data_IF_465116985017
#
_entry.id   IF_465116985017
#
_cell.length_a   1.000
_cell.length_b   1.000
_cell.length_c   1.000
_cell.angle_alpha   90.00
_cell.angle_beta   90.00
_cell.angle_gamma   90.00
#
_symmetry.space_group_name_H-M   'P 1'
#
loop_
_entity.id
_entity.type
_entity.pdbx_description
1 polymer ?
#
# COMPACT_ATOMS: atom_id res chain seq x y z
N UNK A 1 -11.20 12.29 11.39
CA UNK A 1 -12.60 13.07 10.37
C UNK A 1 -12.62 11.71 9.40
N UNK A 2 -13.50 11.70 8.53
CA UNK A 2 -13.78 10.58 7.51
C UNK A 2 -12.97 11.01 6.52
N UNK A 3 -11.95 10.31 5.50
CA UNK A 3 -11.37 10.57 4.10
C UNK A 3 -11.50 9.80 2.63
N UNK A 4 -12.45 8.97 3.29
CA UNK A 4 -12.89 7.97 1.98
C UNK A 4 -14.45 8.11 2.21
N UNK A 5 -15.35 8.47 1.55
CA UNK A 5 -16.48 8.70 1.99
C UNK A 5 -17.51 7.10 1.40
N UNK A 6 -16.66 6.81 -0.15
CA UNK A 6 -16.92 5.41 -0.49
C UNK A 6 -17.41 4.54 -0.19
N UNK A 7 -16.36 4.31 0.74
CA UNK A 7 -16.16 3.36 1.88
C UNK A 7 -15.96 3.28 3.52
N UNK A 8 -16.48 4.09 3.71
CA UNK A 8 -16.34 4.82 5.18
C UNK A 8 -15.07 5.22 5.85
N UNK A 9 -14.37 5.60 5.26
CA UNK A 9 -12.77 4.99 5.46
C UNK A 9 -12.52 6.90 6.40
N UNK A 10 -11.72 6.15 7.88
CA UNK A 10 -11.64 7.61 8.44
C UNK A 10 -9.90 7.81 9.02
N UNK A 11 -9.83 8.66 8.77
CA UNK A 11 -8.31 8.88 9.74
C UNK A 11 -7.58 8.14 10.61
N UNK A 12 -8.26 7.69 11.66
CA UNK A 12 -7.90 7.21 12.22
C UNK A 12 -7.60 5.72 11.72
N UNK A 13 -7.70 5.16 11.24
CA UNK A 13 -8.02 4.01 10.04
C UNK A 13 -7.01 4.07 9.05
N UNK A 14 -6.98 5.35 8.28
CA UNK A 14 -5.58 5.36 7.72
C UNK A 14 -4.48 5.26 8.65
N UNK A 15 -4.12 5.78 9.61
CA UNK A 15 -3.33 6.06 10.36
C UNK A 15 -2.76 4.22 11.35
N UNK A 16 -3.41 3.83 11.51
CA UNK A 16 -4.15 2.67 12.04
C UNK A 16 -3.18 1.34 11.06
N UNK A 17 -3.14 1.62 9.75
CA UNK A 17 -2.84 1.12 8.72
C UNK A 17 -1.23 1.65 8.14
N UNK A 18 -1.10 2.83 8.45
CA UNK A 18 0.27 3.62 8.41
C UNK A 18 1.49 2.75 9.05
N UNK A 19 0.87 2.31 10.62
CA UNK A 19 1.82 2.34 11.66
C UNK A 19 1.89 0.82 11.66
N UNK A 20 0.53 0.06 10.99
CA UNK A 20 0.78 -1.33 10.43
C UNK A 20 1.51 -1.54 9.29
N UNK A 21 2.50 -1.04 8.86
CA UNK A 21 3.34 -1.20 7.68
C UNK A 21 2.77 -0.21 5.96
N UNK A 22 1.33 -0.09 6.41
CA UNK A 22 1.18 0.34 5.20
C UNK A 22 1.33 1.86 4.60
N UNK A 23 2.25 2.23 4.14
CA UNK A 23 3.10 3.51 3.90
C UNK A 23 2.96 4.33 2.61
N UNK A 24 2.03 3.41 1.54
CA UNK A 24 1.55 4.01 0.49
C UNK A 24 0.43 4.07 0.35
N UNK A 25 -0.54 5.05 -0.59
CA UNK A 25 -2.01 4.70 -0.47
C UNK A 25 -2.25 3.69 -1.20
N UNK A 26 -1.39 3.26 -1.90
CA UNK A 26 -1.89 2.12 -2.55
C UNK A 26 -1.67 0.76 -1.95
N UNK A 27 -1.16 0.68 -0.61
CA UNK A 27 -1.48 -0.48 0.38
C UNK A 27 -1.93 -0.14 1.49
N UNK A 28 -2.22 1.28 1.51
CA UNK A 28 -3.87 1.58 2.23
C UNK A 28 -4.87 1.16 1.76
N UNK A 29 -4.82 0.85 0.10
CA UNK A 29 -6.05 0.48 -0.65
C UNK A 29 -6.46 -1.05 -0.82
N UNK A 30 -5.02 -1.44 -0.19
CA UNK A 30 -5.00 -2.76 -0.12
C UNK A 30 -5.46 -3.34 1.29
N UNK A 31 -5.37 -2.54 2.15
CA UNK A 31 -5.56 -2.75 2.98
C UNK A 31 -7.12 -2.64 4.25
N UNK A 32 -7.51 -1.24 3.03
CA UNK A 32 -9.01 -0.94 3.34
C UNK A 32 -9.44 -0.33 2.53
N UNK A 33 -9.39 -0.84 1.25
CA UNK A 33 -10.32 -0.11 0.09
C UNK A 33 -10.33 1.17 -0.43
N UNK A 34 -9.74 1.84 0.85
CA UNK A 34 -9.53 2.99 0.18
C UNK A 34 -8.72 3.76 -1.15
N UNK A 35 -9.47 4.85 -1.93
CA UNK A 35 -9.45 5.07 -3.36
C UNK A 35 -9.45 4.31 -4.16
N UNK A 36 -9.98 3.22 -4.17
CA UNK A 36 -9.98 1.47 -5.23
C UNK A 36 -11.53 2.51 -5.92
N UNK A 37 -12.36 3.33 -5.73
CA UNK A 37 -13.54 3.79 -6.16
C UNK A 37 -13.30 5.81 -6.90
N UNK A 38 -14.17 6.20 -6.70
CA UNK A 38 -14.06 7.75 -7.50
C UNK A 38 -12.31 8.39 -7.25
N UNK A 39 -11.44 7.62 -6.03
CA UNK A 39 -10.38 8.05 -5.99
C UNK A 39 -9.74 9.43 -5.41
N UNK A 40 -11.04 10.09 -5.07
CA UNK A 40 -10.55 11.60 -4.53
C UNK A 40 -10.21 12.17 -3.39
N UNK A 41 -10.22 10.42 -2.25
CA UNK A 41 -9.25 10.89 -1.13
C UNK A 41 -8.21 10.13 -1.55
N UNK A 42 -7.61 9.84 -2.32
CA UNK A 42 -6.20 9.59 -2.92
C UNK A 42 -5.12 10.55 -2.14
N UNK A 43 -5.16 11.34 -2.85
CA UNK A 43 -4.18 12.84 -2.43
C UNK A 43 -4.36 13.39 -0.94
N UNK A 44 -5.63 13.43 -0.12
CA UNK A 44 -5.75 13.61 1.30
C UNK A 44 -4.73 12.36 2.03
N UNK A 45 -4.93 10.78 1.57
CA UNK A 45 -4.05 9.95 2.24
C UNK A 45 -2.68 10.39 1.80
N UNK A 46 -2.38 10.47 0.62
CA UNK A 46 -0.85 11.22 0.27
C UNK A 46 -0.30 11.87 0.95
N UNK A 47 -1.11 12.77 1.42
CA UNK A 47 -0.69 14.23 2.04
C UNK A 47 -0.72 13.66 3.38
N UNK A 48 -1.42 12.26 4.59
CA UNK A 48 -1.57 12.22 5.77
C UNK A 48 -0.08 11.46 5.65
N UNK A 49 0.19 10.71 4.95
CA UNK A 49 1.22 9.64 4.84
C UNK A 49 2.85 10.69 4.62
N UNK A 50 2.37 11.79 4.44
CA UNK A 50 3.95 12.33 3.97
C UNK A 50 4.64 11.84 3.23
N UNK A 51 5.61 12.78 2.25
CA UNK A 51 6.46 12.34 0.94
C UNK A 51 7.50 11.67 1.34
N UNK A 52 7.54 10.65 1.85
CA UNK A 52 8.66 9.52 2.71
C UNK A 52 8.14 8.36 3.69
N UNK A 53 7.12 8.36 4.20
CA UNK A 53 6.86 7.36 5.06
C UNK A 53 7.22 6.46 5.16
N UNK A 54 7.88 5.65 3.70
CA UNK A 54 7.93 4.42 3.11
C UNK A 54 9.09 3.68 3.37
N UNK A 55 9.44 2.40 4.36
CA UNK A 55 11.21 2.24 4.42
C UNK A 55 11.15 1.59 3.41
N UNK A 56 9.86 1.83 2.37
CA UNK A 56 11.00 1.20 0.68
C UNK A 56 11.45 2.37 0.36
N UNK A 57 11.68 3.62 0.65
CA UNK A 57 12.47 4.37 0.49
C UNK A 57 14.14 4.56 1.22
N UNK A 58 14.06 4.17 2.51
CA UNK A 58 15.22 3.28 3.25
C UNK A 58 15.99 2.65 2.73
N UNK A 59 15.36 1.58 2.15
CA UNK A 59 15.56 0.20 1.57
C UNK A 59 16.67 0.36 0.75
N UNK A 60 15.79 1.34 -0.18
CA UNK A 60 16.42 1.83 -1.44
C UNK A 60 17.55 3.06 -0.51
N UNK A 61 17.58 3.76 -0.11
CA UNK A 61 18.62 4.31 0.36
C UNK A 61 19.98 3.76 0.96
N UNK A 62 19.46 2.14 1.81
CA UNK A 62 20.41 1.31 1.79
C UNK A 62 21.23 0.72 1.38
N UNK A 63 20.12 0.18 0.33
CA UNK A 63 20.87 -0.27 -0.62
C UNK A 63 22.17 0.50 -1.98
N UNK A 64 21.43 2.15 -1.48
CA UNK A 64 22.54 3.25 -2.06
C UNK A 64 24.42 2.93 -2.02
N UNK A 65 24.74 2.59 -0.94
CA UNK A 65 26.20 2.33 -0.27
C UNK A 65 26.27 1.14 1.06
N UNK A 66 27.61 0.64 1.04
CA UNK A 66 28.45 0.12 0.26
C UNK A 66 28.55 -1.11 -0.12
N UNK A 67 29.51 -1.23 -1.65
CA UNK A 67 30.79 -0.88 -1.57
C UNK A 67 31.50 -0.77 -3.09
N UNK A 68 32.34 0.27 -3.02
CA UNK A 68 33.39 -0.43 -4.17
C UNK A 68 34.22 -1.65 -4.36
N UNK A 69 34.45 -1.67 -5.80
CA UNK A 69 35.37 -2.52 -6.15
C UNK A 69 34.20 -4.64 -6.02
N UNK A 70 34.16 -4.84 -7.01
CA UNK A 70 34.56 -5.00 -8.39
C UNK A 70 33.96 -5.61 -9.26
N UNK A 71 33.66 -5.87 -10.69
CA UNK A 71 33.47 -6.59 -11.69
C UNK A 71 32.40 -6.67 -12.17
N UNK A 72 32.13 -6.78 -13.58
CA UNK A 72 31.23 -6.58 -14.80
C UNK A 72 29.98 -7.77 -14.63
N UNK A 73 28.93 -7.31 -14.65
CA UNK A 73 27.68 -8.13 -16.01
C UNK A 73 26.85 -7.34 -16.57
N UNK A 74 26.82 -6.30 -17.28
CA UNK A 74 25.61 -6.18 -18.50
C UNK A 74 24.99 -7.29 -18.50
N UNK A 75 23.40 -7.09 -17.97
CA UNK A 75 22.42 -7.95 -18.12
C UNK A 75 20.71 -7.82 -17.90
N UNK A 76 20.30 -7.26 -18.88
CA UNK A 76 19.03 -7.59 -19.08
C UNK A 76 17.72 -7.69 -18.15
N UNK A 77 16.71 -6.52 -18.27
CA UNK A 77 15.48 -6.40 -17.64
C UNK A 77 14.92 -7.59 -17.39
N UNK A 78 14.24 -7.69 -16.16
CA UNK A 78 13.23 -8.72 -16.05
C UNK A 78 11.60 -7.79 -15.83
N UNK A 79 11.41 -7.76 -16.48
CA UNK A 79 9.99 -7.65 -15.98
C UNK A 79 9.29 -8.54 -15.43
N UNK A 80 8.76 -8.72 -14.57
CA UNK A 80 7.53 -9.54 -14.31
C UNK A 80 6.43 -9.71 -15.32
N UNK A 81 6.11 -10.68 -16.25
CA UNK A 81 5.93 -11.94 -16.33
C UNK A 81 4.65 -11.89 -15.44
N UNK A 82 3.90 -12.43 -16.92
CA UNK A 82 2.04 -12.84 -16.68
C UNK A 82 1.98 -13.94 -16.09
N UNK A 83 0.92 -13.67 -14.91
CA UNK A 83 0.12 -14.52 -14.56
C UNK A 83 0.40 -16.28 -14.53
N UNK A 84 -0.04 -16.73 -13.20
CA UNK A 84 -0.99 -17.61 -13.29
C UNK A 84 -1.98 -17.40 -12.43
N UNK A 85 -3.34 -17.50 -12.37
CA UNK A 85 -4.20 -17.57 -11.47
C UNK A 85 -4.29 -18.36 -9.93
N UNK A 86 -4.75 -17.60 -9.28
CA UNK A 86 -5.10 -17.69 -7.77
C UNK A 86 -6.82 -17.53 -7.89
N UNK A 87 -7.82 -17.95 -8.12
CA UNK A 87 -9.29 -17.35 -8.29
C UNK A 87 -9.95 -17.23 -6.72
N UNK A 88 -10.47 -15.89 -6.83
CA UNK A 88 -11.35 -15.15 -5.62
C UNK A 88 -11.80 -15.82 -4.79
N UNK A 89 -11.26 -16.72 -3.37
CA UNK A 89 -11.42 -17.68 -2.57
C UNK A 89 -12.38 -17.23 -1.25
N UNK A 90 -13.76 -16.85 -1.76
CA UNK A 90 -14.38 -16.58 0.04
C UNK A 90 -13.59 -15.40 1.12
N UNK A 91 -14.20 -14.58 1.58
CA UNK A 91 -14.12 -13.93 2.40
C UNK A 91 -14.43 -14.67 4.04
N UNK A 92 -13.56 -14.78 4.83
CA UNK A 92 -14.02 -15.42 6.20
C UNK A 92 -15.20 -14.30 6.82
N UNK A 93 -16.03 -14.75 7.26
CA UNK A 93 -17.62 -13.80 7.20
C UNK A 93 -17.08 -13.22 8.23
N UNK A 94 -17.36 -11.94 8.20
CA UNK A 94 -17.37 -11.13 9.30
C UNK A 94 -19.15 -10.76 9.72
N UNK A 95 -19.45 -11.47 10.84
CA UNK A 95 -20.83 -11.68 11.20
C UNK A 95 -21.04 -10.03 11.64
N UNK A 96 -21.87 -9.77 10.80
CA UNK A 96 -22.77 -7.84 11.20
C UNK A 96 -23.72 -8.45 12.25
N UNK A 97 -23.27 -7.79 13.57
CA UNK A 97 -24.30 -7.60 14.41
C UNK A 97 -25.77 -7.24 14.04
N UNK A 98 -26.88 -7.83 14.39
CA UNK A 98 -28.34 -8.07 14.21
C UNK A 98 -29.01 -6.74 14.81
N UNK A 99 -29.58 -5.83 13.57
CA UNK A 99 -30.11 -4.30 14.01
C UNK A 99 -31.50 -4.69 14.39
N UNK A 100 -31.84 -4.61 15.48
CA UNK A 100 -33.66 -4.80 16.02
C UNK A 100 -33.87 -3.47 16.21
#
# INVERSE_FOLDING_TARGET
MYVCSCFGITEKQVKEHADAGACTPRQIASACKAGTDCGGCVRAIQAMLGRGACPRRELLDRKRMPSAADDTVTGAGSGPGTEPGIAPGMAPGIALPDAA
#
